data_IF_290458035308
#
_entry.id   IF_290458035308
#
_cell.length_a   1.000
_cell.length_b   1.000
_cell.length_c   1.000
_cell.angle_alpha   90.00
_cell.angle_beta   90.00
_cell.angle_gamma   90.00
#
_symmetry.space_group_name_H-M   'P 1'
#
loop_
_entity.id
_entity.type
_entity.pdbx_description
1 polymer ?
#
# COMPACT_ATOMS: atom_id res chain seq x y z
N UNK A 1 -5.89 -3.04 -20.56
CA UNK A 1 -5.20 -2.16 -19.90
C UNK A 1 -3.90 -2.46 -19.52
N UNK A 2 -2.99 -1.85 -20.12
CA UNK A 2 -1.20 -1.84 -19.69
C UNK A 2 -1.31 -1.55 -18.36
N UNK A 3 0.30 -2.12 -17.69
CA UNK A 3 0.23 -1.18 -15.95
C UNK A 3 0.90 -0.06 -16.42
N UNK A 4 1.31 0.74 -17.45
CA UNK A 4 1.31 2.15 -17.98
C UNK A 4 0.09 2.84 -18.12
N UNK A 5 -1.18 2.10 -18.46
CA UNK A 5 -1.89 2.68 -18.60
C UNK A 5 -2.68 3.50 -17.09
N UNK A 6 -2.66 2.27 -16.63
CA UNK A 6 -2.98 2.55 -15.23
C UNK A 6 -2.59 3.29 -14.25
N UNK A 7 -1.19 3.63 -14.51
CA UNK A 7 -0.42 4.70 -13.87
C UNK A 7 -0.62 6.07 -14.06
N UNK A 8 -1.25 6.45 -15.49
CA UNK A 8 -2.20 7.56 -15.74
C UNK A 8 -3.33 8.58 -14.85
N UNK A 9 -3.43 7.01 -14.23
CA UNK A 9 -4.45 7.04 -13.38
C UNK A 9 -4.78 7.24 -12.06
N UNK A 10 -3.46 7.60 -11.60
CA UNK A 10 -2.40 7.46 -10.21
C UNK A 10 -2.95 8.92 -9.75
N UNK A 11 -3.47 9.32 -8.60
CA UNK A 11 -3.51 10.54 -8.11
C UNK A 11 -2.23 10.94 -7.11
N UNK A 12 -1.71 11.82 -6.50
CA UNK A 12 -0.52 12.28 -5.54
C UNK A 12 -0.57 11.34 -5.23
N UNK A 13 -1.50 11.31 -3.71
CA UNK A 13 -1.47 10.45 -2.77
C UNK A 13 -1.00 8.65 -3.28
N UNK A 14 -1.57 7.99 -4.30
CA UNK A 14 -1.42 6.68 -4.89
C UNK A 14 0.18 7.43 -5.07
N UNK A 15 0.65 7.97 -5.56
CA UNK A 15 2.16 8.56 -5.91
C UNK A 15 3.28 8.11 -4.70
N UNK A 16 2.62 8.77 -3.63
CA UNK A 16 3.41 8.94 -2.41
C UNK A 16 3.08 7.64 -1.73
N UNK A 17 2.31 6.89 -1.58
CA UNK A 17 1.84 5.54 -1.31
C UNK A 17 3.02 4.74 -1.98
N UNK A 18 2.92 4.30 -3.36
CA UNK A 18 3.60 3.86 -3.70
C UNK A 18 5.48 4.10 -3.55
N UNK A 19 5.83 5.57 -3.58
CA UNK A 19 7.14 5.63 -3.38
C UNK A 19 7.28 5.02 -2.18
N UNK A 20 6.40 5.40 -1.01
CA UNK A 20 6.53 5.17 0.41
C UNK A 20 7.31 4.00 0.48
N UNK A 21 6.21 3.00 -0.09
CA UNK A 21 6.66 1.59 -0.23
C UNK A 21 7.77 0.79 -0.93
N UNK A 22 8.21 1.43 -1.72
CA UNK A 22 9.51 1.37 -2.57
C UNK A 22 10.41 1.87 -1.74
N UNK A 23 10.76 2.27 -0.86
CA UNK A 23 11.91 3.28 -0.13
C UNK A 23 12.05 2.19 1.03
N UNK A 24 10.58 1.86 1.68
CA UNK A 24 10.93 1.10 2.69
C UNK A 24 11.85 -0.39 2.99
N UNK A 25 11.36 -0.78 1.62
CA UNK A 25 12.47 -2.32 1.18
C UNK A 25 11.91 -3.53 1.58
N UNK A 26 10.79 -3.18 3.25
CA UNK A 26 10.31 -4.39 3.30
C UNK A 26 8.39 -3.57 3.52
N UNK A 27 7.67 -4.72 3.37
CA UNK A 27 6.18 -4.74 3.52
C UNK A 27 6.20 -3.96 4.29
N UNK A 28 5.41 -3.24 4.62
CA UNK A 28 4.18 -1.65 5.35
C UNK A 28 2.67 -2.38 5.65
N UNK A 29 2.48 -2.40 7.41
CA UNK A 29 1.29 -1.84 7.40
C UNK A 29 0.67 -0.57 7.28
N UNK A 30 -0.79 -0.68 6.85
CA UNK A 30 -1.52 0.74 6.43
C UNK A 30 -1.49 1.16 7.54
N UNK A 31 -1.36 0.90 8.83
CA UNK A 31 -0.50 1.99 9.57
C UNK A 31 0.76 2.47 10.18
N UNK A 32 1.83 1.73 9.58
CA UNK A 32 3.43 2.47 9.32
C UNK A 32 3.26 3.44 7.85
N UNK A 33 2.28 2.97 7.04
CA UNK A 33 2.06 4.01 5.64
C UNK A 33 1.98 5.31 6.13
N UNK A 34 0.58 5.34 6.89
CA UNK A 34 0.15 6.45 7.05
C UNK A 34 0.64 7.08 8.38
N UNK A 35 1.68 6.84 8.87
CA UNK A 35 2.63 7.36 10.31
C UNK A 35 3.78 8.04 8.92
N UNK A 36 4.00 7.19 7.99
CA UNK A 36 5.34 7.85 7.01
C UNK A 36 4.77 8.97 6.35
N UNK A 37 3.64 8.91 6.06
CA UNK A 37 3.47 9.79 5.20
C UNK A 37 2.44 11.57 5.50
N UNK A 38 2.57 11.26 6.69
CA UNK A 38 1.27 12.23 7.55
C UNK A 38 -0.30 12.34 7.41
N UNK A 39 -0.70 11.11 6.57
CA UNK A 39 -2.18 11.03 6.15
C UNK A 39 -2.98 9.96 6.84
N UNK A 40 -4.71 10.62 6.72
CA UNK A 40 -5.07 9.22 7.57
C UNK A 40 -4.88 7.94 7.34
N UNK A 41 -5.70 7.18 8.35
CA UNK A 41 -5.38 5.79 8.21
C UNK A 41 -6.53 5.08 6.84
N UNK A 42 -7.23 6.39 6.79
CA UNK A 42 -8.82 5.66 6.37
C UNK A 42 -8.48 5.71 4.72
N UNK A 43 -7.46 7.34 4.08
CA UNK A 43 -7.15 7.44 3.64
C UNK A 43 -6.01 6.75 2.50
N UNK A 44 -4.96 6.09 3.35
CA UNK A 44 -3.89 4.47 3.25
C UNK A 44 -5.06 3.81 3.05
N UNK A 45 -5.63 3.11 3.79
CA UNK A 45 -6.44 2.33 3.52
C UNK A 45 -7.23 2.04 2.14
N UNK A 46 -8.15 3.22 1.63
CA UNK A 46 -8.66 3.27 0.50
C UNK A 46 -7.91 3.10 -0.34
N UNK A 47 -6.90 3.41 -0.81
CA UNK A 47 -5.81 3.97 -1.71
C UNK A 47 -5.21 2.74 -1.80
N UNK A 48 -4.78 1.96 -0.66
CA UNK A 48 -4.09 0.61 -0.90
C UNK A 48 -4.85 0.07 -1.53
N UNK A 49 -5.96 -0.15 -1.73
CA UNK A 49 -6.95 -1.03 -2.39
C UNK A 49 -7.38 -0.59 -3.71
N UNK A 50 -7.38 0.70 -3.75
CA UNK A 50 -6.93 0.96 -5.33
C UNK A 50 -6.38 0.03 -5.63
N UNK A 51 -4.97 0.81 -5.37
CA UNK A 51 -3.72 0.77 -5.64
C UNK A 51 -3.19 -1.04 -6.55
N UNK A 52 -3.94 -2.00 -4.96
CA UNK A 52 -3.70 -3.69 -5.21
C UNK A 52 -4.47 -4.01 -6.00
N UNK A 53 -5.96 -3.45 -6.70
CA UNK A 53 -6.86 -3.71 -7.69
C UNK A 53 -6.13 -3.21 -9.19
N UNK A 54 -5.16 -1.96 -8.93
CA UNK A 54 -4.63 -1.83 -10.71
C UNK A 54 -3.06 -3.20 -10.15
N UNK A 55 -3.01 -3.91 -9.46
CA UNK A 55 -1.34 -4.26 -9.75
C UNK A 55 -0.52 -3.75 -9.32
N UNK A 56 -0.51 -2.52 -8.80
CA UNK A 56 0.37 -1.59 -8.63
C UNK A 56 1.03 -1.88 -7.49
N UNK A 57 0.62 -2.43 -6.22
CA UNK A 57 1.23 -3.05 -5.09
C UNK A 57 0.17 -4.48 -5.08
N UNK A 58 0.86 -4.86 -4.07
CA UNK A 58 0.28 -6.45 -3.43
C UNK A 58 -0.01 -5.99 -2.08
N UNK A 59 -0.84 -7.25 -1.04
CA UNK A 59 -0.65 -6.86 -0.27
C UNK A 59 -1.67 -8.34 0.34
N UNK A 60 -1.22 -8.59 1.52
CA UNK A 60 -1.62 -9.90 2.26
C UNK A 60 -2.54 -9.23 3.63
N UNK A 61 -3.04 -10.37 4.37
CA UNK A 61 -3.44 -10.57 5.82
C UNK A 61 -2.48 -11.16 6.18
N UNK A 62 -1.75 -10.65 7.08
CA UNK A 62 -0.84 -11.41 8.15
C UNK A 62 -1.51 -11.58 9.96
N UNK A 63 -1.71 -12.87 9.90
CA UNK A 63 -1.70 -13.02 11.97
C UNK A 63 -0.96 -13.00 12.79
N UNK A 64 -0.95 -11.83 13.45
CA UNK A 64 -0.12 -11.76 14.81
C UNK A 64 -0.01 -13.27 15.46
N UNK A 65 0.88 -13.82 15.66
CA UNK A 65 1.01 -14.91 16.74
C UNK A 65 0.29 -14.64 17.96
N UNK A 66 0.65 -13.50 18.36
CA UNK A 66 0.13 -13.31 19.83
C UNK A 66 -1.28 -12.17 19.59
N UNK A 67 -1.99 -12.82 20.31
CA UNK A 67 -3.79 -11.95 20.15
C UNK A 67 -4.32 -12.25 19.31
N UNK A 68 -3.67 -12.92 17.92
CA UNK A 68 -4.66 -13.01 16.85
C UNK A 68 -5.45 -11.60 16.39
N UNK A 69 -4.44 -10.70 16.11
CA UNK A 69 -5.09 -9.73 15.34
C UNK A 69 -4.10 -9.59 14.27
N UNK A 70 -5.04 -9.63 13.16
CA UNK A 70 -4.92 -9.08 11.47
C UNK A 70 -4.46 -7.95 11.20
N UNK A 71 -3.14 -7.71 10.71
CA UNK A 71 -3.08 -6.97 10.44
C UNK A 71 -2.73 -6.87 8.23
N UNK A 72 -3.11 -5.97 7.63
CA UNK A 72 -2.84 -5.82 6.41
C UNK A 72 -1.22 -5.20 5.67
N UNK A 73 -0.57 -5.65 5.39
CA UNK A 73 0.82 -5.61 4.54
C UNK A 73 0.64 -5.81 3.24
N UNK A 74 1.48 -4.39 3.13
CA UNK A 74 1.62 -4.09 1.57
C UNK A 74 2.94 -3.26 1.44
N UNK A 75 3.31 -4.00 -0.20
CA UNK A 75 4.66 -3.75 -0.48
C UNK A 75 4.16 -3.60 -2.61
N UNK A 76 5.62 -2.81 -2.57
CA UNK A 76 5.50 -2.55 -4.26
C UNK A 76 5.28 -3.80 -5.36
N UNK A 77 4.57 -3.94 -6.42
CA UNK A 77 4.89 -5.55 -7.21
C UNK A 77 5.95 -4.94 -7.87
N UNK A 78 6.06 -5.99 -8.49
CA UNK A 78 7.59 -6.27 -8.83
C UNK A 78 9.19 -6.21 -8.70
N UNK A 79 9.27 -6.77 -7.61
CA UNK A 79 10.65 -6.91 -6.35
C UNK A 79 11.29 -7.84 -7.82
#
# INVERSE_FOLDING_TARGET
>A
MTKNEMREMMDEIDELIESTLKKAGNPMSTYQVAKDTGLSWSTINAHCYKLKSMGIIGGKLEVAKIGQRKKLLWWPEGK
#
